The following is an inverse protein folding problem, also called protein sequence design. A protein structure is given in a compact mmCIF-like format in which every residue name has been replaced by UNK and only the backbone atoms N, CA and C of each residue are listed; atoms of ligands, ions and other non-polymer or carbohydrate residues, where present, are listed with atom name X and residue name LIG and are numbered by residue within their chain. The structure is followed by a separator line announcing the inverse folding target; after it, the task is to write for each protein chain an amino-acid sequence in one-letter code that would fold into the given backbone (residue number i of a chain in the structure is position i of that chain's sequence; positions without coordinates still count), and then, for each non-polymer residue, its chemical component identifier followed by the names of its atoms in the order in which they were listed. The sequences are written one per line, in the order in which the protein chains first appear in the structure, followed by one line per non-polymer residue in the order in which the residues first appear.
data_IF_358251269868
#
_entry.id   IF_358251269868
#
_cell.length_a   1.000
_cell.length_b   1.000
_cell.length_c   1.000
_cell.angle_alpha   90.00
_cell.angle_beta   90.00
_cell.angle_gamma   90.00
#
_symmetry.space_group_name_H-M   'P 1'
#
loop_
_entity.id
_entity.type
_entity.pdbx_description
1 polymer ?
#
# COMPACT_ATOMS: atom_id res chain seq x y z
N UNK A 1 0.94 21.42 -9.66
CA UNK A 1 1.40 20.37 -8.65
C UNK A 1 1.73 19.24 -9.07
N UNK A 2 0.94 18.34 -9.74
CA UNK A 2 1.72 16.83 -10.27
C UNK A 2 2.94 17.13 -10.37
N UNK A 3 3.65 17.55 -10.90
CA UNK A 3 5.10 17.93 -11.87
C UNK A 3 5.62 18.00 -10.69
N UNK A 4 5.29 19.17 -9.95
CA UNK A 4 6.53 19.85 -8.77
C UNK A 4 6.46 18.41 -7.67
N UNK A 5 5.74 17.78 -7.75
CA UNK A 5 5.66 16.57 -6.11
C UNK A 5 7.06 15.36 -7.15
N UNK A 6 6.70 15.39 -8.24
CA UNK A 6 7.66 14.11 -8.99
C UNK A 6 8.87 14.41 -9.89
N UNK A 7 9.26 16.33 -9.84
CA UNK A 7 10.05 16.49 -10.66
C UNK A 7 11.26 16.39 -10.08
N UNK A 8 12.63 15.59 -10.33
CA UNK A 8 14.20 15.68 -9.54
C UNK A 8 14.54 17.29 -10.00
N UNK A 9 14.40 17.61 -10.86
CA UNK A 9 14.88 18.98 -11.08
C UNK A 9 13.89 20.62 -12.12
N UNK A 10 13.87 21.22 -11.40
CA UNK A 10 13.25 22.30 -12.17
C UNK A 10 13.93 24.09 -12.12
N UNK A 11 12.95 24.95 -13.24
CA UNK A 11 13.81 26.31 -13.25
C UNK A 11 13.30 27.02 -11.80
N UNK A 12 13.69 27.95 -10.99
CA UNK A 12 13.52 28.29 -9.48
C UNK A 12 13.55 30.14 -10.62
N UNK A 13 12.46 30.86 -10.47
CA UNK A 13 12.74 31.79 -11.12
C UNK A 13 12.39 32.84 -9.70
N UNK A 14 13.47 33.71 -9.33
CA UNK A 14 13.14 34.38 -8.48
C UNK A 14 13.40 36.00 -8.88
N UNK A 15 12.91 36.88 -8.02
CA UNK A 15 12.27 38.39 -8.71
C UNK A 15 14.20 39.22 -8.33
N UNK A 16 14.11 39.31 -9.45
CA UNK A 16 15.65 40.44 -9.30
C UNK A 16 16.77 39.27 -9.63
N UNK A 17 16.39 38.00 -10.31
CA UNK A 17 17.40 36.75 -10.24
C UNK A 17 17.57 36.40 -11.10
N UNK A 18 18.24 36.14 -12.46
CA UNK A 18 18.67 34.91 -13.43
C UNK A 18 18.33 33.85 -13.03
N UNK A 19 16.91 32.89 -13.88
CA UNK A 19 16.41 31.83 -13.66
C UNK A 19 17.11 30.83 -13.59
N UNK A 20 17.73 30.08 -12.65
CA UNK A 20 18.32 28.94 -12.33
C UNK A 20 17.72 27.60 -12.11
N UNK A 21 18.42 26.56 -12.71
CA UNK A 21 18.10 25.59 -12.51
C UNK A 21 18.54 25.00 -11.23
N UNK A 22 17.69 24.28 -10.71
CA UNK A 22 18.13 23.44 -9.39
C UNK A 22 17.28 22.71 -9.29
N UNK A 23 17.85 21.54 -8.87
CA UNK A 23 17.26 19.94 -7.76
C UNK A 23 16.11 20.36 -7.18
N UNK A 24 15.32 19.54 -6.87
CA UNK A 24 13.81 19.99 -6.31
C UNK A 24 13.84 18.47 -5.18
N UNK A 25 13.97 19.11 -3.91
CA UNK A 25 13.39 18.03 -2.65
C UNK A 25 12.44 18.27 -2.43
N UNK A 26 11.41 19.17 -2.75
CA UNK A 26 10.00 19.84 -1.91
C UNK A 26 9.25 18.44 -1.63
N UNK A 27 8.49 18.34 -0.60
CA UNK A 27 7.15 17.60 0.07
C UNK A 27 6.11 18.83 -0.03
N UNK A 28 5.18 18.38 -0.33
CA UNK A 28 3.63 19.32 0.45
C UNK A 28 2.89 18.49 1.13
N UNK A 29 3.01 19.58 2.43
CA UNK A 29 1.50 19.27 2.97
C UNK A 29 0.73 20.16 2.73
N UNK A 30 -0.98 19.82 2.57
CA UNK A 30 -1.66 20.52 2.17
C UNK A 30 -2.93 20.41 3.06
N UNK A 31 -3.65 21.67 3.78
CA UNK A 31 -4.92 21.59 4.54
C UNK A 31 -5.51 21.90 3.83
N UNK A 32 -7.24 21.50 3.66
CA UNK A 32 -8.29 22.09 3.44
C UNK A 32 -9.90 21.46 4.03
N UNK A 33 -10.22 22.92 3.98
CA UNK A 33 -12.11 22.14 4.40
C UNK A 33 -13.18 21.77 3.28
N UNK A 34 -12.18 22.34 2.01
CA UNK A 34 -13.36 21.00 0.73
C UNK A 34 -12.62 19.55 0.45
N UNK A 35 -13.44 18.77 0.76
CA UNK A 35 -13.29 17.31 0.31
C UNK A 35 -12.92 17.10 -1.21
N UNK A 36 -13.01 18.01 -1.93
CA UNK A 36 -12.66 17.81 -3.72
C UNK A 36 -11.86 18.91 -3.60
N UNK A 37 -11.29 18.99 -3.18
CA UNK A 37 -9.75 20.44 -3.43
C UNK A 37 -8.85 20.04 -4.27
N UNK A 38 -8.80 18.85 -4.90
CA UNK A 38 -7.58 18.14 -5.03
C UNK A 38 -8.61 16.49 -5.69
N UNK A 39 -8.52 16.70 -7.31
CA UNK A 39 -9.27 15.73 -7.99
C UNK A 39 -8.75 14.31 -7.54
N UNK A 40 -9.70 13.44 -7.20
CA UNK A 40 -8.88 11.92 -7.00
C UNK A 40 -9.25 11.43 -8.85
N UNK A 41 -7.67 11.04 -8.97
CA UNK A 41 -7.54 9.78 -10.08
C UNK A 41 -7.67 8.09 -9.47
N UNK A 42 -8.30 7.89 -10.44
CA UNK A 42 -8.10 5.88 -10.19
C UNK A 42 -6.25 6.03 -10.97
N UNK A 43 -5.62 5.21 -9.52
CA UNK A 43 -4.26 4.63 -9.46
C UNK A 43 -3.04 5.96 -9.20
N UNK A 44 -4.12 6.89 -8.30
CA UNK A 44 -3.29 7.92 -7.66
C UNK A 44 -1.77 7.30 -6.83
N UNK A 45 -0.85 8.20 -7.47
CA UNK A 45 0.34 7.41 -6.44
C UNK A 45 1.17 8.28 -6.01
N UNK A 46 0.11 9.79 -5.90
CA UNK A 46 1.16 11.40 -5.16
C UNK A 46 0.40 11.55 -3.97
N UNK A 47 -0.41 11.43 -3.70
CA UNK A 47 -1.58 12.01 -2.84
C UNK A 47 -2.03 11.44 -1.97
N UNK A 48 -2.11 11.39 -0.31
CA UNK A 48 -2.52 10.76 0.95
C UNK A 48 -3.67 11.80 1.68
N UNK A 49 -4.89 11.63 1.47
CA UNK A 49 -5.74 12.02 2.29
C UNK A 49 -6.50 11.46 3.86
N UNK A 50 -5.53 12.64 4.65
CA UNK A 50 -6.88 12.36 6.09
C UNK A 50 -7.65 12.99 6.46
N UNK A 51 -8.59 12.84 6.57
CA UNK A 51 -10.08 12.62 7.18
C UNK A 51 -9.74 13.34 8.37
N UNK A 52 -9.80 14.49 9.11
CA UNK A 52 -9.60 14.77 10.30
C UNK A 52 -11.40 14.90 11.04
N UNK A 53 -11.77 14.00 12.02
CA UNK A 53 -12.86 13.99 12.71
C UNK A 53 -13.51 15.24 13.04
N UNK A 54 -14.83 15.57 12.54
CA UNK A 54 -15.35 16.81 12.55
C UNK A 54 -16.24 17.04 14.21
N UNK A 55 -16.10 16.23 14.86
CA UNK A 55 -16.87 15.76 16.22
C UNK A 55 -16.42 16.82 17.09
N UNK A 56 -15.29 17.44 17.38
CA UNK A 56 -15.05 18.58 17.93
C UNK A 56 -14.90 19.64 17.39
N UNK A 57 -15.28 19.96 16.21
CA UNK A 57 -14.99 20.65 15.25
C UNK A 57 -15.59 22.42 16.08
N UNK A 58 -14.79 23.42 16.69
CA UNK A 58 -15.06 24.12 17.39
C UNK A 58 -15.07 24.73 18.86
N UNK A 59 -14.99 23.20 19.33
CA UNK A 59 -14.22 22.87 20.70
C UNK A 59 -12.92 23.30 21.08
N UNK A 60 -13.23 24.89 21.31
CA UNK A 60 -12.32 25.57 21.22
C UNK A 60 -11.38 24.96 22.76
N UNK A 61 -11.73 24.99 24.20
CA UNK A 61 -11.43 24.09 24.89
C UNK A 61 -10.61 22.93 25.42
N UNK A 62 -11.34 21.82 24.00
CA UNK A 62 -10.31 21.44 24.08
C UNK A 62 -9.06 20.83 23.11
N UNK A 63 -8.79 21.87 22.52
CA UNK A 63 -7.19 21.91 21.61
C UNK A 63 -6.75 22.69 21.97
N UNK A 64 -7.23 23.84 23.01
CA UNK A 64 -6.29 24.47 24.09
C UNK A 64 -5.65 23.56 24.99
N UNK A 65 -6.25 22.35 25.54
CA UNK A 65 -6.18 21.44 26.42
C UNK A 65 -5.11 20.17 25.76
N UNK A 66 -5.97 19.72 24.47
CA UNK A 66 -4.89 19.15 23.75
C UNK A 66 -3.26 19.33 23.10
N UNK A 67 -3.34 20.61 22.84
CA UNK A 67 -2.08 21.35 22.22
C UNK A 67 -1.54 22.04 23.46
N UNK A 68 -1.63 21.99 24.93
CA UNK A 68 -1.34 22.83 25.98
C UNK A 68 0.51 22.40 26.33
N UNK A 69 0.74 20.87 25.97
CA UNK A 69 2.06 20.58 25.95
C UNK A 69 3.00 21.48 24.82
N UNK A 70 2.42 20.94 23.62
CA UNK A 70 2.98 21.92 22.40
C UNK A 70 3.26 23.25 22.11
N UNK A 71 1.99 24.21 22.82
CA UNK A 71 2.41 25.32 23.21
C UNK A 71 3.72 26.05 23.23
N UNK A 72 3.91 26.85 22.38
CA UNK A 72 5.56 27.70 22.64
C UNK A 72 5.20 28.80 24.34
N UNK A 73 6.02 29.12 24.55
CA UNK A 73 6.19 29.81 25.53
C UNK A 73 5.81 31.01 25.53
N UNK A 74 6.53 31.38 24.19
CA UNK A 74 6.46 32.94 23.35
C UNK A 74 5.57 32.88 21.96
N UNK A 75 5.35 34.16 21.65
CA UNK A 75 4.62 33.93 20.46
C UNK A 75 5.46 33.92 19.63
N UNK A 76 5.90 33.23 18.63
CA UNK A 76 6.44 33.51 17.38
C UNK A 76 8.04 32.42 17.39
N UNK A 77 7.97 31.35 18.61
CA UNK A 77 8.85 30.60 19.15
C UNK A 77 8.14 29.30 18.88
N UNK A 78 8.71 28.15 19.13
CA UNK A 78 8.40 27.02 19.32
C UNK A 78 8.41 26.84 20.51
N UNK A 79 8.00 25.53 21.38
CA UNK A 79 8.28 24.41 22.54
C UNK A 79 9.47 23.76 22.27
N UNK A 80 10.75 23.98 22.90
CA UNK A 80 11.96 23.24 22.25
C UNK A 80 11.87 22.06 23.01
N UNK A 81 11.41 21.83 24.10
CA UNK A 81 11.60 20.04 24.76
C UNK A 81 10.31 19.49 24.21
N UNK A 82 9.41 19.65 23.46
CA UNK A 82 7.95 18.96 22.61
C UNK A 82 9.07 18.82 21.58
N UNK A 83 9.59 19.75 20.64
CA UNK A 83 10.35 20.02 19.51
C UNK A 83 11.73 19.14 19.66
N UNK A 84 12.56 19.05 20.54
CA UNK A 84 13.31 17.89 20.73
C UNK A 84 13.17 16.64 20.61
N UNK A 85 12.18 16.14 21.77
CA UNK A 85 10.97 14.93 21.81
C UNK A 85 11.14 14.62 20.12
N UNK A 86 10.31 15.52 19.25
CA UNK A 86 9.40 15.17 18.25
C UNK A 86 10.70 14.94 16.96
N UNK A 87 11.64 15.90 16.72
CA UNK A 87 13.04 15.61 16.49
C UNK A 87 14.02 14.18 16.47
N UNK A 88 14.20 13.68 17.95
CA UNK A 88 14.92 12.55 18.62
C UNK A 88 13.50 11.41 17.58
N UNK A 89 12.48 11.49 17.95
CA UNK A 89 11.87 10.46 17.17
C UNK A 89 11.97 10.26 16.02
N UNK A 90 11.90 11.25 14.92
CA UNK A 90 12.15 11.11 13.47
C UNK A 90 13.48 10.97 13.04
N UNK A 91 14.09 10.58 14.39
CA UNK A 91 15.84 10.52 13.69
C UNK A 91 16.31 8.91 14.01
N UNK A 92 15.26 8.61 14.85
CA UNK A 92 15.54 6.59 15.99
C UNK A 92 14.38 6.37 14.75
N UNK A 93 13.33 6.61 14.10
CA UNK A 93 12.99 6.07 12.67
C UNK A 93 13.23 5.23 11.89
N UNK A 94 13.29 4.05 12.17
CA UNK A 94 13.46 2.77 11.62
C UNK A 94 12.76 3.09 9.80
N UNK A 95 13.34 3.86 9.00
CA UNK A 95 12.51 3.46 7.65
C UNK A 95 13.36 2.41 6.58
N UNK A 96 13.83 1.80 7.08
CA UNK A 96 14.37 0.63 5.95
C UNK A 96 13.42 -0.08 5.57
N UNK A 97 12.81 -0.79 4.14
CA UNK A 97 12.08 -1.20 3.79
C UNK A 97 10.55 -0.11 3.20
N UNK A 98 10.86 0.98 4.02
CA UNK A 98 9.21 1.34 3.75
C UNK A 98 9.29 2.14 2.23
N UNK A 99 8.02 2.30 1.71
CA UNK A 99 7.29 2.21 0.54
C UNK A 99 6.36 3.54 0.61
N UNK A 100 6.75 4.76 0.10
CA UNK A 100 5.77 5.93 -0.14
C UNK A 100 4.72 5.37 -1.17
N UNK A 101 4.92 5.09 -2.06
CA UNK A 101 3.89 4.75 -3.06
C UNK A 101 3.41 3.80 -2.74
N UNK A 102 3.46 2.71 -2.17
CA UNK A 102 2.89 1.60 -1.90
C UNK A 102 1.77 1.83 -0.81
N UNK A 103 2.71 2.46 0.32
CA UNK A 103 1.62 2.77 1.11
C UNK A 103 0.57 3.95 0.85
N UNK A 104 0.86 5.06 -0.31
CA UNK A 104 -0.08 6.06 -0.64
C UNK A 104 -1.10 4.39 -1.39
N UNK A 105 -0.68 4.09 -2.43
CA UNK A 105 -1.51 3.00 -3.02
C UNK A 105 -2.76 2.28 -1.78
N UNK A 106 -2.08 1.64 -1.10
CA UNK A 106 -2.74 0.98 -0.04
C UNK A 106 -3.62 1.65 1.06
N UNK A 107 -3.51 3.38 1.33
CA UNK A 107 -4.78 3.90 2.00
C UNK A 107 -5.12 4.55 1.02
N UNK A 108 -4.97 4.54 -0.55
CA UNK A 108 -6.22 5.00 -1.59
C UNK A 108 -6.98 4.05 -1.95
N UNK A 109 -6.82 2.36 -1.13
CA UNK A 109 -7.93 1.47 -1.35
C UNK A 109 -9.03 1.53 -0.27
N UNK A 110 -10.32 2.32 -1.00
CA UNK A 110 -11.31 2.03 -0.13
C UNK A 110 -11.69 0.93 0.39
N UNK A 111 -11.63 0.77 2.07
CA UNK A 111 -11.78 0.29 2.97
C UNK A 111 -13.44 -0.01 3.18
N UNK A 112 -14.28 1.31 3.26
CA UNK A 112 -15.80 1.40 2.75
C UNK A 112 -16.60 0.51 1.70
N UNK A 113 -15.69 -0.79 1.51
CA UNK A 113 -16.93 -1.59 0.57
C UNK A 113 -17.66 -2.17 1.61
N UNK A 114 -18.92 -1.64 0.98
CA UNK A 114 -20.16 -2.46 1.68
C UNK A 114 -20.33 -4.22 1.21
N UNK A 115 -20.36 -4.90 2.87
CA UNK A 115 -20.14 -6.15 2.29
C UNK A 115 -21.18 -6.69 1.37
N UNK A 116 -20.99 -7.28 0.54
CA UNK A 116 -21.51 -7.70 -1.02
C UNK A 116 -21.84 -9.18 -1.48
N UNK A 117 -22.73 -9.62 -0.93
CA UNK A 117 -23.33 -11.04 -0.64
C UNK A 117 -22.87 -11.84 -1.96
N UNK A 118 -23.66 -11.27 -3.03
CA UNK A 118 -23.32 -12.09 -3.90
C UNK A 118 -22.17 -11.80 -4.53
N UNK A 119 -21.42 -11.30 -4.58
CA UNK A 119 -19.72 -11.51 -4.89
C UNK A 119 -19.05 -12.21 -4.17
N UNK A 120 -19.56 -12.47 -2.50
CA UNK A 120 -18.70 -13.33 -1.37
C UNK A 120 -19.06 -14.78 -2.30
N UNK A 121 -20.60 -14.89 -1.95
CA UNK A 121 -20.94 -16.41 -3.14
C UNK A 121 -20.11 -16.37 -3.86
N UNK A 122 -20.12 -15.58 -4.66
CA UNK A 122 -18.73 -15.76 -6.19
C UNK A 122 -17.66 -15.90 -6.43
N UNK A 123 -16.62 -15.23 -4.99
CA UNK A 123 -15.82 -15.65 -4.68
C UNK A 123 -15.49 -17.09 -4.04
N UNK A 124 -16.32 -17.57 -3.03
CA UNK A 124 -16.54 -18.72 -2.74
C UNK A 124 -16.58 -19.90 -3.64
N UNK A 125 -17.00 -19.61 -4.56
CA UNK A 125 -18.03 -20.41 -5.72
C UNK A 125 -16.61 -20.76 -6.76
N UNK A 126 -15.65 -19.65 -6.60
CA UNK A 126 -14.41 -19.70 -7.42
C UNK A 126 -13.57 -21.33 -7.41
N UNK A 127 -13.24 -21.48 -8.64
CA UNK A 127 -12.14 -23.01 -8.44
C UNK A 127 -11.03 -22.73 -8.39
N UNK A 128 -10.44 -23.79 -7.45
CA UNK A 128 -8.50 -23.20 -6.80
C UNK A 128 -8.27 -22.05 -7.54
N UNK A 129 -7.74 -22.52 -8.80
CA UNK A 129 -6.72 -21.78 -9.47
C UNK A 129 -7.97 -20.73 -9.59
N UNK A 130 -8.81 -20.03 -10.13
CA UNK A 130 -9.23 -18.54 -10.18
C UNK A 130 -9.22 -18.05 -8.50
N UNK A 131 -9.44 -18.69 -7.85
CA UNK A 131 -9.07 -17.90 -6.36
C UNK A 131 -8.07 -17.65 -6.36
N UNK A 132 -6.89 -18.80 -6.35
CA UNK A 132 -5.10 -18.00 -6.35
C UNK A 132 -5.28 -17.13 -7.16
N UNK A 133 -5.66 -16.68 -8.21
CA UNK A 133 -5.71 -15.25 -9.17
C UNK A 133 -5.72 -14.21 -8.37
N UNK A 134 -7.20 -14.42 -7.97
CA UNK A 134 -7.44 -13.42 -7.27
C UNK A 134 -6.68 -12.78 -5.87
N UNK A 135 -6.71 -14.16 -5.02
CA UNK A 135 -5.99 -14.11 -3.87
C UNK A 135 -4.40 -13.15 -3.79
N UNK A 136 -3.98 -13.44 -5.34
CA UNK A 136 -2.22 -12.78 -5.40
C UNK A 136 -2.16 -12.18 -7.09
N UNK A 137 -3.13 -11.57 -6.79
CA UNK A 137 -3.93 -10.87 -8.17
C UNK A 137 -2.62 -9.89 -8.56
N UNK A 138 -1.52 -8.95 -7.66
CA UNK A 138 -0.77 -8.31 -7.40
C UNK A 138 0.60 -8.84 -8.29
N UNK A 139 0.41 -9.76 -8.38
CA UNK A 139 1.50 -11.16 -8.95
C UNK A 139 0.94 -11.61 -11.05
N UNK A 140 -0.32 -11.36 -10.94
CA UNK A 140 -0.70 -11.47 -12.02
C UNK A 140 -0.78 -10.33 -12.92
N UNK A 141 -0.95 -9.28 -12.02
CA UNK A 141 -1.07 -7.85 -12.92
C UNK A 141 0.35 -7.50 -13.18
N UNK A 142 1.20 -7.87 -13.03
CA UNK A 142 2.83 -7.42 -13.21
C UNK A 142 3.50 -9.01 -14.13
N UNK A 143 2.50 -9.71 -13.93
CA UNK A 143 2.57 -11.59 -15.17
C UNK A 143 3.92 -12.44 -13.68
N UNK A 144 3.43 -13.57 -14.25
CA UNK A 144 4.05 -14.30 -13.78
C UNK A 144 4.69 -15.99 -14.25
N UNK A 145 5.75 -16.39 -13.90
CA UNK A 145 6.08 -17.33 -14.41
C UNK A 145 5.29 -18.63 -14.00
N UNK A 146 4.86 -19.82 -15.00
CA UNK A 146 4.29 -20.49 -14.21
C UNK A 146 5.02 -21.28 -13.51
N UNK A 147 5.99 -21.81 -13.74
CA UNK A 147 7.29 -22.12 -12.18
C UNK A 147 7.35 -21.94 -11.16
N UNK A 148 6.70 -20.71 -10.78
CA UNK A 148 6.92 -19.73 -9.46
C UNK A 148 5.33 -20.42 -9.07
N UNK A 149 4.12 -20.60 -9.45
CA UNK A 149 3.15 -20.89 -9.43
C UNK A 149 2.77 -22.39 -8.91
N UNK A 150 2.73 -21.99 -7.22
CA UNK A 150 2.04 -23.39 -6.57
C UNK A 150 0.93 -23.58 -5.81
N UNK A 151 0.22 -24.58 -6.88
CA UNK A 151 -1.21 -24.61 -5.66
C UNK A 151 -1.17 -26.21 -5.90
N UNK A 152 -1.58 -26.46 -4.51
CA UNK A 152 -2.44 -27.87 -4.36
C UNK A 152 -2.91 -28.80 -5.47
N UNK A 153 -2.52 -30.11 -5.23
CA UNK A 153 -2.90 -30.98 -6.39
C UNK A 153 -2.81 -30.64 -8.32
N UNK A 154 -2.31 -29.31 -8.36
CA UNK A 154 -1.52 -29.14 -9.58
C UNK A 154 -0.38 -29.26 -10.12
N UNK A 155 -0.49 -30.04 -11.50
CA UNK A 155 0.66 -30.33 -12.21
C UNK A 155 0.69 -29.01 -13.00
N UNK A 156 1.87 -28.78 -13.27
CA UNK A 156 2.45 -27.36 -14.70
C UNK A 156 1.11 -27.75 -15.78
N UNK A 157 1.29 -28.65 -16.11
CA UNK A 157 0.18 -28.82 -17.38
C UNK A 157 -0.85 -28.54 -17.25
N UNK A 158 -1.80 -29.31 -16.07
CA UNK A 158 -2.97 -28.87 -15.74
C UNK A 158 -3.02 -27.31 -15.14
N UNK A 159 -2.27 -26.93 -14.40
CA UNK A 159 -2.46 -25.33 -14.13
C UNK A 159 -2.28 -24.58 -15.64
N UNK A 160 -1.03 -25.20 -16.28
CA UNK A 160 -1.44 -23.97 -17.65
C UNK A 160 -2.77 -23.93 -18.30
N UNK A 161 -3.43 -25.02 -18.65
CA UNK A 161 -4.71 -25.54 -19.35
C UNK A 161 -5.87 -24.39 -18.15
N UNK A 162 -6.28 -24.78 -17.07
CA UNK A 162 -6.80 -23.59 -16.54
C UNK A 162 -6.62 -22.04 -16.11
N UNK A 163 -5.47 -21.67 -15.98
CA UNK A 163 -5.00 -20.24 -16.28
C UNK A 163 -5.25 -19.62 -17.31
N UNK A 164 -5.43 -20.43 -18.60
CA UNK A 164 -6.34 -19.87 -19.69
C UNK A 164 -7.30 -19.53 -19.69
N UNK A 165 -8.01 -19.11 -18.74
CA UNK A 165 -9.84 -18.99 -18.45
C UNK A 165 -9.47 -17.57 -18.25
N UNK A 166 -8.42 -17.17 -17.51
CA UNK A 166 -8.63 -16.20 -16.91
C UNK A 166 -7.26 -15.13 -17.19
N UNK A 167 -5.78 -15.76 -17.79
CA UNK A 167 -4.72 -15.11 -17.62
C UNK A 167 -4.64 -15.36 -19.23
N UNK A 168 -3.83 -14.64 -20.06
CA UNK A 168 -2.84 -14.46 -21.46
C UNK A 168 -1.84 -15.04 -20.40
N UNK A 169 -0.77 -15.78 -21.54
CA UNK A 169 0.64 -16.10 -21.73
C UNK A 169 1.61 -15.59 -22.40
N UNK A 170 2.21 -15.05 -21.79
CA UNK A 170 3.95 -14.44 -23.02
C UNK A 170 4.95 -15.66 -22.91
N UNK A 171 5.64 -16.50 -24.12
CA UNK A 171 6.73 -17.20 -23.58
C UNK A 171 8.06 -16.03 -23.45
N UNK A 172 9.03 -16.07 -22.81
CA UNK A 172 10.71 -15.44 -23.47
C UNK A 172 11.28 -15.90 -22.53
N UNK A 173 12.60 -15.66 -22.84
CA UNK A 173 13.64 -16.03 -22.31
C UNK A 173 14.21 -16.09 -20.44
N UNK A 174 14.41 -16.57 -19.84
CA UNK A 174 14.82 -16.47 -18.32
C UNK A 174 15.27 -15.51 -17.91
N UNK A 175 16.72 -14.79 -18.96
CA UNK A 175 17.03 -13.76 -18.30
C UNK A 175 16.36 -12.64 -18.83
N UNK A 176 15.60 -12.62 -19.85
CA UNK A 176 14.44 -11.00 -19.66
C UNK A 176 13.64 -10.97 -19.01
N UNK A 177 12.86 -12.30 -18.36
CA UNK A 177 12.28 -12.34 -17.48
C UNK A 177 12.88 -11.45 -15.90
N UNK A 178 14.32 -12.48 -15.60
CA UNK A 178 14.88 -11.79 -14.29
C UNK A 178 15.22 -10.24 -14.63
N UNK A 179 15.70 -9.78 -15.63
CA UNK A 179 15.78 -8.04 -16.01
C UNK A 179 14.41 -7.29 -15.82
N UNK A 180 13.70 -7.84 -16.69
CA UNK A 180 12.75 -6.73 -16.91
C UNK A 180 11.21 -7.07 -15.97
N UNK A 181 11.25 -8.43 -15.33
CA UNK A 181 10.37 -8.62 -14.85
C UNK A 181 10.65 -8.32 -12.94
N UNK A 182 11.20 -9.91 -13.22
CA UNK A 182 11.42 -9.44 -11.60
C UNK A 182 12.07 -8.81 -10.91
N UNK A 183 13.12 -8.52 -10.97
CA UNK A 183 14.26 -7.34 -10.11
C UNK A 183 13.29 -5.78 -10.27
N UNK A 184 12.52 -5.41 -11.68
CA UNK A 184 12.08 -4.59 -11.04
C UNK A 184 10.67 -4.02 -9.93
N UNK A 185 10.15 -5.79 -9.53
CA UNK A 185 9.15 -5.91 -8.69
C UNK A 185 9.50 -6.41 -7.75
N UNK A 186 10.37 -6.72 -7.48
CA UNK A 186 10.99 -7.53 -6.60
C UNK A 186 10.78 -7.94 -5.61
N UNK A 187 10.15 -6.76 -4.82
CA UNK A 187 9.23 -6.76 -3.36
C UNK A 187 7.79 -7.67 -3.61
N UNK A 188 7.30 -7.25 -4.49
CA UNK A 188 6.17 -7.86 -5.03
C UNK A 188 6.49 -9.25 -5.15
N UNK A 189 7.04 -10.15 -5.99
CA UNK A 189 7.04 -11.22 -6.14
C UNK A 189 7.66 -11.87 -4.98
N UNK A 190 8.04 -11.40 -3.83
CA UNK A 190 8.71 -12.04 -2.45
C UNK A 190 8.22 -12.12 -1.16
N UNK A 191 6.82 -11.13 -1.53
CA UNK A 191 5.74 -11.28 -0.74
C UNK A 191 4.69 -11.88 -1.11
N UNK A 192 4.77 -12.11 -2.44
CA UNK A 192 3.32 -13.31 -2.54
C UNK A 192 3.82 -14.81 -3.23
N UNK A 193 5.30 -15.02 -3.71
CA UNK A 193 5.52 -16.20 -4.07
C UNK A 193 7.48 -16.05 -4.23
N UNK A 194 7.45 -17.61 -3.11
CA UNK A 194 8.95 -17.33 -3.37
C UNK A 194 9.55 -18.60 -4.70
N UNK A 195 9.88 -17.58 -6.12
CA UNK A 195 10.71 -17.80 -7.01
C UNK A 195 12.03 -18.59 -6.73
N UNK A 196 12.31 -19.73 -7.22
CA UNK A 196 13.90 -20.10 -7.40
C UNK A 196 14.38 -19.87 -8.44
N UNK A 197 14.71 -18.55 -8.85
CA UNK A 197 15.43 -18.09 -10.23
C UNK A 197 16.28 -19.17 -10.69
N UNK A 198 16.96 -19.78 -10.16
CA UNK A 198 17.87 -20.84 -10.59
C UNK A 198 17.41 -22.03 -11.35
N UNK A 199 16.27 -22.64 -10.60
CA UNK A 199 15.67 -23.65 -11.30
C UNK A 199 14.68 -23.58 -12.27
N UNK A 200 14.44 -22.08 -12.75
CA UNK A 200 13.39 -21.74 -13.78
C UNK A 200 14.26 -22.05 -15.27
N UNK A 201 13.46 -22.54 -16.28
CA UNK A 201 13.72 -22.89 -17.28
C UNK A 201 14.60 -21.80 -18.33
N UNK A 202 15.28 -22.43 -19.24
CA UNK A 202 15.79 -21.23 -20.26
C UNK A 202 14.61 -20.57 -20.73
N UNK A 203 13.23 -21.12 -21.17
CA UNK A 203 12.47 -20.31 -21.51
C UNK A 203 11.80 -20.50 -20.32
N UNK A 204 10.63 -19.32 -20.27
CA UNK A 204 9.53 -18.86 -19.25
C UNK A 204 8.45 -18.69 -19.40
N UNK A 205 7.03 -19.45 -19.35
CA UNK A 205 5.47 -18.83 -19.67
C UNK A 205 5.23 -17.96 -18.58
N UNK A 206 5.11 -16.99 -18.51
CA UNK A 206 4.50 -15.90 -18.04
C UNK A 206 2.93 -15.72 -18.13
N UNK A 207 2.57 -15.57 -16.92
CA UNK A 207 1.14 -15.69 -17.49
C UNK A 207 0.58 -14.01 -16.78
N UNK A 208 -0.22 -13.43 -17.42
CA UNK A 208 -0.55 -11.84 -16.85
C UNK A 208 -2.28 -12.12 -16.58
N UNK A 209 -2.72 -11.65 -16.21
CA UNK A 209 -4.37 -11.36 -15.86
C UNK A 209 -4.87 -10.80 -17.50
N UNK A 210 -5.95 -11.61 -17.82
CA UNK A 210 -6.32 -10.90 -19.07
C UNK A 210 -6.99 -9.47 -18.82
N UNK A 211 -6.94 -8.33 -19.87
CA UNK A 211 -8.56 -7.55 -20.11
C UNK A 211 -9.30 -7.53 -19.42
N UNK A 212 -9.61 -6.34 -19.01
CA UNK A 212 -11.24 -6.51 -17.60
C UNK A 212 -12.35 -6.73 -18.39
N UNK A 213 -12.32 -6.52 -20.47
CA UNK A 213 -13.38 -6.91 -20.95
C UNK A 213 -13.59 -8.49 -21.30
N UNK A 214 -12.86 -9.20 -21.25
CA UNK A 214 -12.21 -10.35 -21.31
C UNK A 214 -12.65 -11.51 -20.16
N UNK A 215 -12.24 -10.88 -18.78
CA UNK A 215 -12.44 -11.94 -17.71
C UNK A 215 -13.54 -10.50 -16.73
N UNK A 216 -14.36 -9.92 -17.11
CA UNK A 216 -15.12 -8.83 -16.58
C UNK A 216 -16.06 -9.49 -15.06
N UNK A 217 -15.90 -10.71 -14.78
CA UNK A 217 -16.57 -11.08 -13.52
C UNK A 217 -16.18 -11.55 -12.64
N UNK A 218 -14.66 -11.91 -12.86
CA UNK A 218 -13.42 -12.46 -11.92
C UNK A 218 -12.62 -11.00 -11.81
N UNK A 219 -12.90 -9.69 -12.69
CA UNK A 219 -12.30 -8.89 -12.38
C UNK A 219 -12.98 -8.10 -11.22
N UNK A 220 -14.23 -8.07 -11.34
CA UNK A 220 -15.03 -7.55 -10.39
C UNK A 220 -14.70 -8.10 -8.69
N UNK A 221 -14.57 -9.43 -8.83
CA UNK A 221 -14.34 -10.00 -7.78
C UNK A 221 -13.06 -9.50 -6.97
N UNK A 222 -11.90 -9.41 -7.95
CA UNK A 222 -10.21 -9.04 -7.53
C UNK A 222 -10.89 -7.47 -7.16
N UNK A 223 -11.56 -6.62 -7.88
CA UNK A 223 -11.93 -5.30 -7.21
C UNK A 223 -12.26 -5.29 -5.56
N UNK A 224 -13.24 -5.93 -6.06
CA UNK A 224 -14.03 -6.30 -4.57
C UNK A 224 -13.17 -6.57 -3.39
N UNK A 225 -12.09 -7.73 -3.41
CA UNK A 225 -11.66 -8.30 -2.44
C UNK A 225 -10.23 -7.44 -2.32
N UNK A 226 -9.43 -6.78 -3.08
CA UNK A 226 -8.42 -5.61 -3.20
C UNK A 226 -8.77 -4.76 -2.87
N UNK A 227 -10.12 -4.15 -2.43
CA UNK A 227 -10.81 -3.05 -1.60
C UNK A 227 -11.27 -3.48 -0.39
N UNK A 228 -11.32 -4.95 -0.12
CA UNK A 228 -11.69 -5.38 1.28
C UNK A 228 -10.39 -6.17 2.08
N UNK A 229 -9.55 -6.04 2.27
CA UNK A 229 -8.19 -6.53 2.48
C UNK A 229 -8.56 -5.74 3.95
N UNK A 230 -9.04 -6.29 4.78
CA UNK A 230 -8.95 -5.94 6.33
C UNK A 230 -7.73 -5.26 6.88
N UNK A 231 -7.85 -3.92 6.93
CA UNK A 231 -6.49 -3.60 8.55
C UNK A 231 -5.76 -4.98 8.98
N UNK A 232 -5.12 -5.13 8.55
CA UNK A 232 -3.85 -6.42 9.82
C UNK A 232 -4.56 -5.40 11.27
N UNK A 233 -5.22 -6.05 11.71
CA UNK A 233 -5.17 -5.92 13.38
C UNK A 233 -3.91 -6.04 13.91
N UNK A 234 -3.35 -5.76 13.76
CA UNK A 234 -1.81 -6.05 14.04
C UNK A 234 -2.46 -6.65 15.93
N UNK A 235 -2.30 -8.23 15.89
CA UNK A 235 -2.14 -8.11 17.15
C UNK A 235 -2.25 -7.49 18.35
N UNK A 236 -2.75 -7.25 19.10
CA UNK A 236 -2.79 -6.77 20.45
C UNK A 236 -2.23 -7.84 21.27
N UNK A 237 -0.85 -7.85 21.12
CA UNK A 237 -0.35 -9.24 22.35
C UNK A 237 -1.39 -8.54 23.35
N UNK A 238 -1.58 -9.55 23.74
CA UNK A 238 -2.12 -9.90 25.18
C UNK A 238 -1.14 -9.34 26.41
N UNK A 239 -1.35 -7.84 26.82
CA UNK A 239 -0.32 -7.42 28.24
C UNK A 239 -1.58 -8.02 29.34
N UNK A 240 -1.66 -9.36 29.21
CA UNK A 240 -1.95 -9.71 30.71
C UNK A 240 -1.64 -8.85 31.96
N UNK A 241 -2.17 -8.13 32.44
CA UNK A 241 -1.75 -7.97 34.02
C UNK A 241 -1.34 -8.93 34.58
N UNK A 242 -0.17 -9.19 34.85
CA UNK A 242 0.72 -9.77 36.09
C UNK A 242 -0.44 -9.45 37.47
N UNK A 243 -1.36 -10.19 38.04
CA UNK A 243 -1.52 -9.66 39.69
C UNK A 243 -1.92 -11.14 39.53
N UNK A 244 -0.68 -11.98 40.01
CA UNK A 244 -0.45 -13.18 41.30
C UNK A 244 -0.24 -12.58 42.64
N UNK A 245 -1.40 -12.69 43.46
CA UNK A 245 -1.66 -12.72 44.91
C UNK A 245 -0.70 -11.94 45.78
N UNK A 246 -1.44 -10.95 46.93
CA UNK A 246 -0.82 -11.30 47.99
C UNK A 246 -2.38 -11.34 49.01
N UNK A 247 -2.32 -12.38 49.18
CA UNK A 247 -3.66 -12.54 50.72
C UNK A 247 -2.71 -12.76 51.85
N UNK A 248 -2.91 -11.56 52.66
CA UNK A 248 -2.71 -11.39 54.13
C UNK A 248 -3.17 -10.29 54.44
N UNK A 249 -4.40 -9.95 55.36
CA UNK A 249 -4.60 -10.65 56.57
C UNK A 249 -4.42 -9.66 57.91
N UNK A 250 -5.37 -9.32 58.75
CA UNK A 250 -5.19 -7.95 59.72
C UNK A 250 -5.14 -7.28 60.30
N UNK A 251 -5.80 -6.44 60.74
CA UNK A 251 -5.79 -5.36 61.79
C UNK A 251 -6.38 -3.89 61.25
#
# INVERSE_FOLDING_TARGET
MKSAITQASGIVERKGVDSVESEIWSNFTCTCNDMKAIPSEKGNRRFQYFTCNNEFAGEREYFQNLCKDIQPQKQGEYNEEFMGILLHYFRTLDLQGFDAEDSIVQASRNTNVVYNEQLERQYTGLNQVDRFVVDNFPIFEIGVPIEGIKIEKYQISGLAIKLKSSCDFVRMRKNKFIKEYYNKNKVIYDKHIKIELNSLPEQVSIYSIKQEDQCRDLMNIIKYKQFNIPAIEVDENETKPNQDDDGSEYI
#
